data_IF_829441608788
#
_entry.id   IF_829441608788
#
_cell.length_a   1.000
_cell.length_b   1.000
_cell.length_c   1.000
_cell.angle_alpha   90.00
_cell.angle_beta   90.00
_cell.angle_gamma   90.00
#
_symmetry.space_group_name_H-M   'P 1'
#
loop_
_entity.id
_entity.type
_entity.pdbx_description
1 polymer ?
#
# COMPACT_ATOMS: atom_id res chain seq x y z
N UNK A 1 17.07 9.41 35.55
CA UNK A 1 16.27 9.13 34.22
C UNK A 1 15.28 9.86 34.00
N UNK A 2 15.12 11.02 32.98
CA UNK A 2 14.12 11.30 32.11
C UNK A 2 13.35 10.42 31.49
N UNK A 3 12.48 9.96 32.56
CA UNK A 3 11.04 9.33 31.74
C UNK A 3 10.36 10.25 30.59
N UNK A 4 11.07 10.69 29.58
CA UNK A 4 10.07 11.01 28.07
C UNK A 4 8.65 10.26 28.66
N UNK A 5 8.00 11.48 27.61
CA UNK A 5 6.61 10.50 27.81
C UNK A 5 6.53 9.18 26.91
N UNK A 6 5.97 7.98 27.54
CA UNK A 6 6.03 7.05 26.34
C UNK A 6 5.60 7.53 25.00
N UNK A 7 6.73 7.16 24.21
CA UNK A 7 6.43 6.85 22.51
C UNK A 7 4.86 6.50 22.68
N UNK A 8 3.79 7.57 21.50
CA UNK A 8 2.53 7.49 21.33
C UNK A 8 2.69 7.42 19.61
N UNK A 9 2.50 6.79 19.11
CA UNK A 9 2.23 6.51 17.40
C UNK A 9 0.98 7.36 17.56
N UNK A 10 0.84 8.91 16.24
CA UNK A 10 -0.75 9.47 16.26
C UNK A 10 -1.44 8.67 15.81
N UNK A 11 -2.72 8.96 15.76
CA UNK A 11 -3.77 8.26 15.39
C UNK A 11 -3.94 8.27 14.35
N UNK A 12 -4.30 7.10 12.99
CA UNK A 12 -4.52 7.01 11.92
C UNK A 12 -5.60 7.64 11.89
N UNK A 13 -5.89 8.25 10.58
CA UNK A 13 -7.19 9.02 10.54
C UNK A 13 -6.54 9.47 9.07
N UNK A 14 -7.15 8.58 8.06
CA UNK A 14 -6.81 8.50 6.67
C UNK A 14 -8.29 9.74 5.99
N UNK A 15 -7.71 10.29 5.14
CA UNK A 15 -8.70 11.12 4.63
C UNK A 15 -8.88 10.86 2.93
N UNK A 16 -10.22 10.52 2.69
CA UNK A 16 -10.61 9.78 1.72
C UNK A 16 -10.24 10.56 0.17
N UNK A 17 -10.30 10.62 -1.13
CA UNK A 17 -10.12 11.35 -2.52
C UNK A 17 -11.49 12.42 -2.29
N UNK A 18 -11.50 13.44 -2.76
CA UNK A 18 -12.26 14.71 -3.17
C UNK A 18 -12.61 14.66 -4.63
N UNK A 19 -13.65 14.03 -4.63
CA UNK A 19 -14.26 14.26 -6.37
C UNK A 19 -14.69 15.22 -6.42
N UNK A 20 -14.42 15.91 -7.60
CA UNK A 20 -14.87 16.96 -8.49
C UNK A 20 -15.90 16.44 -9.45
N UNK A 21 -16.64 17.28 -10.39
CA UNK A 21 -16.92 16.47 -11.51
C UNK A 21 -16.52 15.60 -12.21
N UNK A 22 -16.78 14.33 -12.83
CA UNK A 22 -16.31 13.65 -13.47
C UNK A 22 -16.80 13.03 -14.71
N UNK A 23 -15.90 12.81 -16.23
CA UNK A 23 -16.76 12.67 -17.39
C UNK A 23 -16.03 11.07 -17.57
N UNK A 24 -17.16 10.17 -18.36
CA UNK A 24 -16.80 9.13 -18.72
C UNK A 24 -16.04 9.19 -19.93
N UNK A 25 -15.05 8.60 -19.95
CA UNK A 25 -13.57 8.52 -21.07
C UNK A 25 -14.62 7.37 -22.06
N UNK A 26 -14.16 8.25 -23.02
CA UNK A 26 -14.37 7.65 -24.73
C UNK A 26 -12.90 6.75 -25.13
N UNK A 27 -11.64 7.36 -24.61
CA UNK A 27 -10.72 7.09 -24.80
C UNK A 27 -9.95 6.21 -23.60
N UNK A 28 -8.75 5.68 -24.24
CA UNK A 28 -8.31 5.20 -22.57
C UNK A 28 -7.14 5.85 -22.30
N UNK A 29 -6.94 5.30 -20.77
CA UNK A 29 -5.63 6.30 -19.95
C UNK A 29 -4.46 6.36 -21.21
N UNK A 30 -4.13 5.72 -21.79
CA UNK A 30 -2.56 6.09 -22.65
C UNK A 30 -3.10 6.98 -23.19
N UNK A 31 -4.03 6.75 -24.48
CA UNK A 31 -4.49 7.33 -25.43
C UNK A 31 -4.47 9.14 -25.02
N UNK A 32 -4.87 9.38 -23.40
CA UNK A 32 -4.99 11.09 -23.01
C UNK A 32 -3.56 10.70 -21.64
N UNK A 33 -2.71 10.17 -22.00
CA UNK A 33 -1.36 10.39 -21.56
C UNK A 33 -0.13 10.51 -22.79
N UNK A 34 -0.65 10.87 -23.79
CA UNK A 34 0.14 10.50 -24.67
C UNK A 34 0.36 12.12 -25.09
N UNK A 35 -0.83 13.02 -24.78
CA UNK A 35 -1.21 14.55 -25.13
C UNK A 35 -1.33 15.05 -24.13
N UNK A 36 -1.69 14.38 -23.31
CA UNK A 36 -1.43 15.29 -21.45
C UNK A 36 -0.80 14.90 -20.44
N UNK A 37 -0.11 16.08 -19.83
CA UNK A 37 0.60 15.89 -18.66
C UNK A 37 0.36 15.49 -17.50
N UNK A 38 -1.13 16.30 -17.69
CA UNK A 38 -2.17 16.06 -16.27
C UNK A 38 -3.22 15.02 -16.83
N UNK A 39 -3.74 13.81 -16.53
CA UNK A 39 -5.62 13.58 -16.86
C UNK A 39 -6.53 14.01 -15.67
N UNK A 40 -7.52 14.71 -15.40
CA UNK A 40 -8.25 14.91 -15.02
C UNK A 40 -9.69 14.99 -14.90
N UNK A 41 -10.34 14.32 -13.71
CA UNK A 41 -11.83 14.59 -13.65
C UNK A 41 -12.27 13.27 -14.65
N UNK A 42 -11.45 12.37 -14.75
CA UNK A 42 -12.26 11.31 -15.81
C UNK A 42 -12.47 9.84 -15.23
N UNK A 43 -13.78 9.30 -15.41
CA UNK A 43 -13.73 7.96 -15.24
C UNK A 43 -13.70 7.06 -16.11
N UNK A 44 -12.91 5.77 -16.03
CA UNK A 44 -12.34 4.83 -17.10
C UNK A 44 -12.99 3.59 -16.41
N UNK A 45 -13.93 2.70 -17.08
CA UNK A 45 -14.72 1.99 -16.86
C UNK A 45 -14.77 0.84 -18.03
N UNK A 46 -14.48 -0.57 -17.30
CA UNK A 46 -14.93 -1.17 -18.17
C UNK A 46 -13.90 -1.77 -19.41
N UNK A 47 -12.46 -1.54 -18.95
CA UNK A 47 -11.61 -1.68 -19.95
C UNK A 47 -10.15 -2.14 -19.72
N UNK A 48 -9.19 -2.28 -21.05
CA UNK A 48 -8.04 -2.50 -20.69
C UNK A 48 -7.12 -1.38 -21.86
N UNK A 49 -6.29 -1.21 -20.40
CA UNK A 49 -4.89 -0.81 -20.67
C UNK A 49 -3.44 -1.84 -21.07
N UNK A 50 -2.88 -1.81 -21.99
CA UNK A 50 -2.08 -2.75 -21.83
C UNK A 50 -0.58 -1.61 -22.67
N UNK A 51 0.16 -2.11 -22.07
CA UNK A 51 2.14 -1.99 -22.32
C UNK A 51 2.03 -0.69 -22.40
N UNK A 52 1.56 0.43 -20.86
CA UNK A 52 1.49 1.45 -21.19
C UNK A 52 2.68 1.88 -20.02
N UNK A 53 4.13 2.43 -20.98
CA UNK A 53 5.18 3.36 -20.22
C UNK A 53 5.02 4.59 -20.05
N UNK A 54 4.48 4.79 -19.14
CA UNK A 54 4.46 6.87 -19.07
C UNK A 54 4.91 6.85 -17.71
N UNK A 55 5.31 7.98 -17.68
CA UNK A 55 6.60 8.52 -16.52
C UNK A 55 6.54 10.17 -16.28
N UNK A 56 6.43 10.43 -14.97
CA UNK A 56 6.60 11.87 -14.59
C UNK A 56 4.82 12.03 -15.05
N UNK A 57 3.92 11.75 -15.26
CA UNK A 57 2.51 12.07 -15.01
C UNK A 57 1.63 12.25 -14.28
N UNK A 58 0.89 13.26 -14.27
CA UNK A 58 0.11 13.56 -12.91
C UNK A 58 -1.75 12.46 -13.44
N UNK A 59 -2.11 12.05 -12.38
CA UNK A 59 -3.67 11.60 -12.65
C UNK A 59 -4.07 11.99 -11.48
N UNK A 60 -5.33 12.94 -11.60
CA UNK A 60 -6.37 13.83 -10.36
C UNK A 60 -7.64 13.83 -10.45
N UNK A 61 -8.39 13.34 -9.46
CA UNK A 61 -9.80 13.18 -9.19
C UNK A 61 -9.95 12.38 -10.44
N UNK A 62 -9.86 11.02 -10.73
CA UNK A 62 -9.80 9.76 -11.59
C UNK A 62 -10.53 8.95 -10.54
N UNK A 63 -11.72 8.54 -11.54
CA UNK A 63 -11.47 6.70 -10.95
C UNK A 63 -11.64 5.64 -12.36
N UNK A 64 -11.04 4.38 -11.84
CA UNK A 64 -10.86 3.41 -12.83
C UNK A 64 -12.23 2.91 -11.66
N UNK A 65 -12.79 1.41 -12.86
CA UNK A 65 -13.86 0.94 -12.29
C UNK A 65 -13.57 0.09 -13.11
N UNK A 66 -13.44 -1.47 -12.65
CA UNK A 66 -13.06 -2.61 -13.74
C UNK A 66 -12.09 -2.77 -14.84
N UNK A 67 -11.08 -1.92 -14.50
CA UNK A 67 -10.37 -1.71 -15.39
C UNK A 67 -8.88 -2.72 -15.21
N UNK A 68 -8.50 -3.52 -16.03
CA UNK A 68 -7.04 -4.02 -16.28
C UNK A 68 -6.16 -3.65 -16.78
N UNK A 69 -5.42 -3.46 -16.11
CA UNK A 69 -3.79 -2.99 -16.33
C UNK A 69 -2.79 -3.65 -16.79
N UNK A 70 -2.55 -4.15 -18.31
CA UNK A 70 -1.28 -5.34 -18.74
C UNK A 70 -0.16 -4.89 -19.13
N UNK A 71 1.01 -5.20 -18.08
CA UNK A 71 2.00 -5.28 -18.64
C UNK A 71 2.48 -2.97 -18.09
N UNK A 72 1.92 -2.64 -17.66
CA UNK A 72 1.84 -0.79 -17.40
C UNK A 72 2.87 -0.99 -16.81
N UNK A 73 3.27 0.35 -16.96
CA UNK A 73 4.48 1.07 -16.05
C UNK A 73 3.94 2.86 -15.89
N UNK A 74 3.43 3.25 -14.64
CA UNK A 74 3.58 4.43 -14.34
C UNK A 74 4.41 5.06 -12.92
N UNK A 75 5.72 5.45 -13.78
CA UNK A 75 7.12 5.29 -12.63
C UNK A 75 6.75 6.93 -12.31
N UNK A 76 7.13 7.73 -11.14
CA UNK A 76 7.29 8.69 -10.84
C UNK A 76 6.34 9.67 -11.07
N UNK A 77 4.52 8.96 -11.01
CA UNK A 77 3.29 9.36 -11.39
C UNK A 77 2.66 10.25 -10.21
N UNK A 78 2.30 11.64 -10.75
CA UNK A 78 1.54 12.18 -9.25
C UNK A 78 0.11 11.40 -9.27
N UNK A 79 0.01 10.69 -8.50
CA UNK A 79 -2.26 10.22 -8.23
C UNK A 79 -2.43 11.41 -7.27
N UNK A 80 -3.37 11.65 -7.62
CA UNK A 80 -4.19 12.97 -6.30
C UNK A 80 -5.62 12.55 -6.56
N UNK A 81 -5.90 12.36 -5.27
CA UNK A 81 -7.98 12.13 -5.18
C UNK A 81 -8.38 10.96 -6.31
N UNK A 82 -7.67 9.80 -6.28
CA UNK A 82 -8.18 8.75 -6.95
C UNK A 82 -8.20 7.57 -6.45
N UNK A 83 -9.17 6.97 -7.46
CA UNK A 83 -9.95 5.26 -6.71
C UNK A 83 -9.49 4.77 -7.93
N UNK A 84 -9.21 3.32 -7.43
CA UNK A 84 -9.32 2.06 -8.34
C UNK A 84 -10.52 1.37 -7.72
N UNK A 85 -11.75 0.76 -8.41
CA UNK A 85 -12.06 -0.46 -7.98
C UNK A 85 -12.39 -1.23 -8.54
N UNK A 86 -12.80 -2.21 -7.80
CA UNK A 86 -12.51 -3.95 -8.88
C UNK A 86 -12.04 -4.21 -9.99
N UNK A 87 -10.23 -3.08 -10.05
CA UNK A 87 -9.67 -3.20 -10.79
C UNK A 87 -8.49 -4.21 -10.79
N UNK A 88 -8.00 -4.98 -11.68
CA UNK A 88 -6.90 -5.58 -12.15
C UNK A 88 -5.31 -4.97 -12.27
N UNK A 89 -4.91 -4.73 -11.27
CA UNK A 89 -3.26 -3.82 -11.28
C UNK A 89 -2.27 -4.95 -11.32
N UNK A 90 -2.58 -6.47 -11.46
CA UNK A 90 -1.46 -6.84 -11.49
C UNK A 90 -0.35 -6.56 -12.10
N UNK A 91 1.28 -6.79 -10.86
CA UNK A 91 2.44 -6.49 -11.46
C UNK A 91 2.78 -5.24 -12.41
N UNK A 92 1.34 -4.10 -12.43
CA UNK A 92 1.55 -3.14 -12.28
C UNK A 92 3.19 -2.21 -11.82
N UNK A 93 4.17 -1.25 -12.35
CA UNK A 93 4.89 -0.55 -11.89
C UNK A 93 4.35 0.87 -11.67
N UNK A 94 4.21 1.19 -10.22
CA UNK A 94 4.21 2.43 -9.77
C UNK A 94 5.39 3.15 -9.04
N UNK A 95 7.21 2.80 -9.60
CA UNK A 95 8.07 2.90 -8.64
C UNK A 95 8.41 4.22 -8.77
N UNK A 96 8.71 5.03 -7.33
CA UNK A 96 9.12 5.99 -7.64
C UNK A 96 7.86 7.31 -7.28
N UNK A 97 6.26 6.75 -7.70
CA UNK A 97 5.05 7.55 -7.38
C UNK A 97 5.28 8.34 -6.45
N UNK A 98 4.51 9.38 -6.50
CA UNK A 98 3.40 9.74 -5.10
C UNK A 98 1.99 9.71 -5.09
N UNK A 99 1.27 9.13 -4.12
CA UNK A 99 -0.54 8.86 -3.63
C UNK A 99 -0.53 9.52 -2.62
N UNK A 100 -1.12 10.55 -3.01
CA UNK A 100 -2.08 11.47 -2.31
C UNK A 100 -4.02 11.35 -2.08
N UNK A 101 -4.16 11.05 -1.13
CA UNK A 101 -5.88 10.08 -1.02
C UNK A 101 -6.09 9.35 -2.07
N UNK A 102 -5.57 8.22 -2.17
CA UNK A 102 -5.41 7.20 -3.16
C UNK A 102 -6.59 6.04 -2.78
N UNK A 103 -7.34 5.64 -3.30
CA UNK A 103 -8.20 4.38 -2.79
C UNK A 103 -7.93 3.13 -3.68
N UNK A 104 -7.25 1.88 -2.75
CA UNK A 104 -8.02 0.64 -4.01
C UNK A 104 -8.87 -0.15 -3.44
N UNK A 105 -10.13 -0.51 -3.84
CA UNK A 105 -11.27 -1.07 -3.46
C UNK A 105 -11.58 -2.27 -3.98
N UNK A 106 -11.04 -3.53 -3.16
CA UNK A 106 -11.90 -4.94 -3.56
C UNK A 106 -11.06 -4.98 -5.10
N UNK A 107 -9.26 -4.68 -5.25
CA UNK A 107 -8.81 -4.64 -6.44
C UNK A 107 -7.70 -6.43 -6.17
N UNK A 108 -7.42 -6.54 -7.26
CA UNK A 108 -6.15 -7.39 -7.46
C UNK A 108 -4.84 -6.50 -7.95
N UNK A 109 -4.26 -7.09 -6.84
CA UNK A 109 -2.66 -6.52 -6.90
C UNK A 109 -1.37 -7.03 -6.66
N UNK A 110 -1.68 -8.29 -6.98
CA UNK A 110 -0.58 -9.49 -7.03
C UNK A 110 0.48 -8.69 -7.84
N UNK A 111 1.61 -8.89 -7.24
CA UNK A 111 3.28 -8.46 -7.95
C UNK A 111 3.46 -7.21 -8.12
N UNK A 112 2.13 -6.35 -7.63
CA UNK A 112 2.42 -4.65 -8.20
C UNK A 112 3.71 -4.16 -7.34
N UNK A 113 4.23 -3.55 -7.98
CA UNK A 113 5.57 -2.77 -7.65
C UNK A 113 5.29 -1.20 -7.35
N UNK A 114 5.48 -0.66 -5.80
CA UNK A 114 5.49 0.55 -5.46
C UNK A 114 6.99 0.94 -4.46
N UNK A 115 7.99 0.09 -5.44
CA UNK A 115 9.39 0.95 -4.07
C UNK A 115 9.60 1.89 -4.74
N UNK A 116 10.09 3.05 -3.73
CA UNK A 116 10.43 4.40 -3.25
C UNK A 116 9.20 5.05 -3.65
N UNK A 117 8.05 4.79 -3.46
CA UNK A 117 7.15 5.76 -3.34
C UNK A 117 6.91 6.18 -2.10
N UNK A 118 5.93 7.62 -2.18
CA UNK A 118 5.41 8.22 -1.17
C UNK A 118 3.71 7.92 -1.09
N UNK A 119 3.36 7.39 0.04
CA UNK A 119 1.88 7.22 0.20
C UNK A 119 1.32 8.43 1.36
N UNK A 120 0.75 8.90 0.77
CA UNK A 120 0.02 10.35 2.26
C UNK A 120 -1.45 10.23 2.05
N UNK A 121 -2.11 9.48 2.75
CA UNK A 121 -3.95 9.62 3.46
C UNK A 121 -4.23 7.94 2.03
N UNK A 122 -3.26 6.99 2.12
CA UNK A 122 -3.93 6.21 1.29
C UNK A 122 -4.81 4.53 1.81
N UNK A 123 -5.35 4.23 1.23
CA UNK A 123 -6.59 3.04 1.41
C UNK A 123 -6.13 1.93 0.78
N UNK A 124 -6.38 1.11 1.14
CA UNK A 124 -6.18 -0.40 0.19
C UNK A 124 -7.26 -1.10 1.02
N UNK A 125 -8.16 -1.83 0.82
CA UNK A 125 -9.63 -2.19 1.03
C UNK A 125 -10.11 -3.78 0.47
N UNK A 126 -9.97 -5.36 0.49
CA UNK A 126 -10.93 -6.11 0.04
C UNK A 126 -9.59 -6.29 -1.28
N UNK A 127 -8.26 -6.03 -1.14
CA UNK A 127 -7.32 -6.14 -1.66
C UNK A 127 -6.66 -7.49 -2.01
N UNK A 128 -6.56 -8.38 -2.63
CA UNK A 128 -5.62 -9.47 -3.06
C UNK A 128 -4.35 -8.60 -3.24
N UNK A 129 -3.01 -8.63 -2.25
CA UNK A 129 -1.94 -8.07 -2.86
C UNK A 129 -0.93 -8.72 -2.58
N UNK A 130 -1.32 -10.22 -2.54
CA UNK A 130 0.09 -10.92 -2.60
C UNK A 130 1.96 -10.22 -3.02
N UNK A 131 2.68 -11.08 -3.12
CA UNK A 131 3.95 -10.04 -3.38
C UNK A 131 3.86 -8.38 -3.98
N UNK A 132 3.13 -7.73 -2.79
CA UNK A 132 3.04 -6.48 -3.23
C UNK A 132 4.69 -5.68 -2.82
N UNK A 133 5.10 -4.82 -3.49
CA UNK A 133 6.59 -4.44 -3.36
C UNK A 133 6.08 -2.86 -2.72
N UNK A 134 6.87 -2.20 -1.51
CA UNK A 134 6.53 -1.12 -0.73
C UNK A 134 8.23 -0.88 -0.44
N UNK A 135 9.08 -1.48 -0.90
CA UNK A 135 10.29 -1.54 -0.50
C UNK A 135 11.05 0.42 -0.60
N UNK A 136 11.82 0.74 0.65
CA UNK A 136 12.09 2.21 0.46
C UNK A 136 10.79 3.04 0.45
N UNK A 137 9.65 2.94 0.65
CA UNK A 137 8.78 3.58 0.70
C UNK A 137 8.62 4.51 1.90
N UNK A 138 7.88 5.53 1.90
CA UNK A 138 7.56 6.87 2.49
C UNK A 138 6.10 6.38 2.94
N UNK A 139 5.31 6.12 4.13
CA UNK A 139 3.91 6.05 4.17
C UNK A 139 3.07 6.17 5.36
N UNK A 140 2.49 7.36 5.16
CA UNK A 140 1.63 8.52 5.92
C UNK A 140 0.43 8.21 6.02
N UNK A 141 -0.37 7.88 7.26
CA UNK A 141 -1.76 8.05 6.97
C UNK A 141 -2.22 7.13 6.22
N UNK A 142 -1.77 5.73 6.40
CA UNK A 142 -1.92 4.81 5.62
C UNK A 142 -3.27 3.40 6.42
N UNK A 143 -3.93 3.12 5.33
CA UNK A 143 -5.11 1.71 6.69
C UNK A 143 -5.00 0.83 5.39
N UNK A 144 -5.16 -0.13 5.82
CA UNK A 144 -4.99 -1.68 4.95
C UNK A 144 -6.22 -2.60 5.69
N UNK A 145 -7.18 -2.80 5.50
CA UNK A 145 -8.07 -3.50 5.91
C UNK A 145 -8.41 -4.59 5.00
N UNK A 146 -8.99 -5.81 5.80
CA UNK A 146 -9.22 -7.10 4.78
C UNK A 146 -8.48 -7.36 3.04
N UNK A 147 -7.15 -7.30 3.88
CA UNK A 147 -6.25 -7.55 2.52
C UNK A 147 -5.15 -8.87 2.41
N UNK A 148 -4.85 -9.32 1.58
CA UNK A 148 -4.00 -10.27 1.46
C UNK A 148 -2.62 -9.62 0.98
N UNK A 149 -1.98 -9.75 2.18
CA UNK A 149 -0.43 -9.17 1.73
C UNK A 149 0.35 -10.35 1.97
N UNK A 150 0.48 -11.43 1.73
CA UNK A 150 1.46 -12.26 2.27
C UNK A 150 2.52 -12.31 1.20
N UNK A 151 3.50 -12.40 1.59
CA UNK A 151 4.96 -12.18 0.83
C UNK A 151 4.97 -11.15 0.14
N UNK A 152 4.44 -10.01 1.07
CA UNK A 152 4.59 -8.61 0.47
C UNK A 152 5.81 -8.14 1.40
N UNK A 153 6.73 -7.26 0.40
CA UNK A 153 7.86 -6.48 0.72
C UNK A 153 7.56 -5.24 1.38
N UNK A 154 7.90 -4.71 2.78
CA UNK A 154 8.18 -3.77 3.58
C UNK A 154 9.77 -2.94 4.01
N UNK A 155 10.86 -3.54 3.16
CA UNK A 155 11.78 -3.32 3.51
C UNK A 155 12.32 -1.92 3.49
N UNK A 156 12.88 -1.51 4.62
CA UNK A 156 13.47 0.04 4.62
C UNK A 156 12.81 1.10 4.24
N UNK A 157 11.25 0.76 4.63
CA UNK A 157 9.89 1.95 4.58
C UNK A 157 10.01 2.56 6.06
N UNK A 158 9.46 4.06 5.90
CA UNK A 158 9.17 4.98 6.76
C UNK A 158 8.00 4.66 6.91
N UNK A 159 7.56 4.41 7.85
CA UNK A 159 5.74 4.09 8.44
C UNK A 159 4.75 5.30 9.34
N UNK A 160 4.60 5.72 9.08
CA UNK A 160 4.05 6.82 10.28
C UNK A 160 2.48 7.11 9.91
N UNK A 161 1.87 6.73 11.19
CA UNK A 161 0.15 6.27 11.03
C UNK A 161 -0.42 5.58 10.22
N UNK A 162 0.24 4.46 10.50
CA UNK A 162 -0.64 2.99 9.45
C UNK A 162 -0.91 2.06 10.06
N UNK A 163 -2.13 1.29 9.90
CA UNK A 163 -3.13 0.63 10.28
C UNK A 163 -3.30 -0.94 9.57
N UNK A 164 -2.96 -2.18 10.03
CA UNK A 164 -3.52 -3.29 9.38
C UNK A 164 -4.72 -3.94 10.05
N UNK A 165 -5.75 -3.37 9.43
CA UNK A 165 -7.21 -4.44 10.12
C UNK A 165 -7.41 -5.53 9.46
N UNK A 166 -7.33 -7.24 10.15
CA UNK A 166 -7.62 -8.06 9.41
C UNK A 166 -7.00 -8.44 8.42
N UNK A 167 -5.73 -8.22 8.49
CA UNK A 167 -4.71 -8.28 6.97
C UNK A 167 -4.15 -9.68 7.14
N UNK A 168 -3.45 -10.36 5.74
CA UNK A 168 -2.55 -11.82 5.58
C UNK A 168 -1.57 -10.90 5.73
N UNK A 169 -0.61 -11.34 6.94
CA UNK A 169 1.04 -10.85 6.73
C UNK A 169 1.90 -11.76 6.40
N UNK A 170 1.72 -12.97 6.70
CA UNK A 170 2.13 -14.11 6.57
C UNK A 170 3.70 -14.09 5.30
N UNK A 171 4.49 -14.43 5.90
CA UNK A 171 6.03 -14.10 5.41
C UNK A 171 6.01 -12.70 4.81
N UNK A 172 5.51 -11.46 5.29
CA UNK A 172 5.83 -10.30 4.88
C UNK A 172 6.96 -9.95 5.11
N UNK A 173 8.07 -8.96 4.75
CA UNK A 173 9.14 -8.57 5.20
C UNK A 173 9.18 -7.05 5.48
N UNK A 174 9.61 -7.12 6.88
CA UNK A 174 9.87 -5.46 7.29
C UNK A 174 11.29 -5.30 8.21
N UNK A 175 12.03 -5.92 7.73
CA UNK A 175 13.47 -6.02 7.76
C UNK A 175 14.49 -4.23 7.65
N UNK A 176 14.68 -3.39 8.35
CA UNK A 176 14.95 -1.98 8.62
C UNK A 176 13.46 -1.02 8.44
N UNK A 177 12.40 -1.85 8.75
CA UNK A 177 11.51 -1.07 9.45
C UNK A 177 10.47 -0.95 10.42
N UNK A 178 11.20 0.03 11.13
CA UNK A 178 10.80 0.52 12.82
C UNK A 178 8.89 0.26 12.71
N UNK A 179 8.61 -0.83 13.73
CA UNK A 179 6.77 -1.35 13.93
C UNK A 179 6.66 -0.68 15.07
N UNK A 180 7.52 0.50 15.71
CA UNK A 180 6.95 0.41 17.34
C UNK A 180 5.61 1.61 17.27
N UNK A 181 4.66 1.37 18.04
CA UNK A 181 3.56 1.26 17.81
C UNK A 181 2.26 1.05 17.15
N UNK A 182 3.06 0.13 15.53
CA UNK A 182 2.40 0.01 15.09
C UNK A 182 1.12 -1.27 15.51
N UNK A 183 0.07 -1.72 15.31
CA UNK A 183 -0.70 -2.92 15.83
C UNK A 183 -1.06 -4.19 14.92
N UNK A 184 -0.52 -5.43 14.97
CA UNK A 184 -0.46 -6.18 14.09
C UNK A 184 -1.47 -7.26 14.79
N UNK A 185 -1.73 -6.66 15.71
CA UNK A 185 -2.97 -8.12 16.86
C UNK A 185 -3.92 -8.83 16.36
N UNK A 186 -4.28 -7.31 15.40
CA UNK A 186 -5.95 -8.23 14.41
C UNK A 186 -5.13 -8.81 13.28
N UNK A 187 -4.26 -8.83 12.76
CA UNK A 187 -3.90 -9.60 11.34
C UNK A 187 -2.81 -11.06 11.96
N UNK A 188 -2.62 -12.02 10.80
CA UNK A 188 -2.15 -13.13 10.62
C UNK A 188 -0.66 -13.01 9.96
N UNK A 189 0.18 -12.84 10.84
CA UNK A 189 1.73 -12.22 10.97
C UNK A 189 2.87 -13.69 10.95
N UNK A 190 2.45 -14.68 10.55
CA UNK A 190 3.10 -16.04 10.73
C UNK A 190 4.61 -16.05 9.79
N UNK A 191 5.45 -16.46 10.41
CA UNK A 191 6.61 -16.28 9.22
C UNK A 191 6.90 -15.16 8.87
N UNK A 192 6.30 -13.69 10.11
CA UNK A 192 7.01 -12.58 9.78
C UNK A 192 8.44 -11.63 9.74
N UNK A 193 9.23 -11.38 8.45
CA UNK A 193 10.38 -11.24 8.54
C UNK A 193 10.63 -9.83 9.03
N UNK A 194 11.45 -9.54 10.18
CA UNK A 194 11.70 -8.95 11.04
C UNK A 194 13.00 -8.76 12.00
N UNK A 195 13.95 -7.24 11.72
CA UNK A 195 14.87 -7.39 12.68
C UNK A 195 14.20 -7.37 14.12
N UNK A 196 15.14 -7.53 15.19
CA UNK A 196 15.24 -7.50 16.78
C UNK A 196 15.03 -6.10 16.95
N UNK A 197 15.56 -5.13 16.70
CA UNK A 197 15.73 -4.07 16.65
C UNK A 197 14.16 -3.35 16.29
N UNK A 198 13.80 -3.45 15.40
CA UNK A 198 12.74 -2.71 14.25
C UNK A 198 11.23 -3.41 15.00
N UNK A 199 11.13 -4.64 15.74
CA UNK A 199 9.63 -5.13 16.38
C UNK A 199 9.70 -4.19 17.09
N UNK A 200 10.15 -3.94 18.35
CA UNK A 200 10.70 -3.21 19.25
C UNK A 200 9.41 -2.25 19.43
N UNK A 201 8.12 -2.41 20.36
CA UNK A 201 7.18 -1.74 20.83
C UNK A 201 6.39 -1.91 20.00
N UNK A 202 6.21 -2.86 18.52
CA UNK A 202 5.29 -3.55 17.75
C UNK A 202 4.01 -4.14 18.83
N UNK A 203 2.85 -3.51 18.53
CA UNK A 203 1.49 -4.79 19.49
C UNK A 203 0.95 -5.72 18.95
N UNK A 204 1.58 -6.83 19.66
CA UNK A 204 0.95 -8.06 18.99
C UNK A 204 -0.07 -8.75 20.00
N UNK A 205 -0.98 -9.97 19.42
CA UNK A 205 -1.18 -10.45 20.22
C UNK A 205 -0.42 -12.04 20.90
N UNK A 206 -1.26 -12.42 22.12
CA UNK A 206 -0.46 -12.99 22.48
C UNK A 206 0.13 -14.74 22.05
N UNK A 207 -0.73 -14.95 20.78
CA UNK A 207 -0.09 -15.62 19.95
C UNK A 207 1.02 -15.58 18.95
N UNK A 208 0.89 -14.41 18.54
CA UNK A 208 2.17 -13.94 17.78
C UNK A 208 3.49 -13.64 18.45
N UNK A 209 2.94 -13.11 19.91
CA UNK A 209 4.72 -13.17 20.61
C UNK A 209 4.98 -14.05 21.08
N UNK A 210 4.29 -15.73 20.83
CA UNK A 210 4.69 -17.06 20.57
C UNK A 210 5.45 -17.41 19.25
N UNK A 211 4.85 -16.60 18.10
CA UNK A 211 5.40 -17.20 16.53
C UNK A 211 6.52 -15.99 16.50
N UNK A 212 6.81 -15.00 17.15
CA UNK A 212 8.08 -14.09 17.10
C UNK A 212 9.28 -14.51 17.88
N UNK A 213 8.94 -15.83 19.01
CA UNK A 213 10.03 -15.92 19.75
C UNK A 213 11.18 -16.63 18.80
N UNK A 214 10.34 -17.40 17.44
CA UNK A 214 11.73 -17.26 16.67
C UNK A 214 12.70 -16.66 16.52
N UNK A 215 12.01 -15.14 16.28
CA UNK A 215 13.31 -14.14 15.98
C UNK A 215 14.13 -14.32 17.18
N UNK A 216 13.89 -14.79 18.40
CA UNK A 216 15.36 -15.05 19.23
C UNK A 216 16.12 -16.16 19.28
N UNK A 217 16.00 -16.96 18.07
CA UNK A 217 16.15 -18.66 18.04
C UNK A 217 16.35 -19.53 19.39
N UNK A 218 15.03 -18.94 19.94
CA UNK A 218 14.70 -20.13 21.11
C UNK A 218 14.07 -21.62 20.58
N UNK A 219 14.39 -22.16 21.13
CA UNK A 219 13.88 -23.87 20.97
C UNK A 219 12.56 -23.91 21.94
N UNK A 220 11.17 -23.85 21.66
CA UNK A 220 10.37 -24.22 22.41
C UNK A 220 10.13 -25.98 22.90
N UNK A 221 9.67 -26.43 23.91
CA UNK A 221 9.65 -27.38 24.18
C UNK A 221 8.23 -27.37 24.62
N UNK A 222 6.93 -28.42 24.46
CA UNK A 222 6.04 -28.79 24.80
C UNK A 222 5.89 -29.48 26.38
#
# INVERSE_FOLDING_TARGET
MRTGKPFSMPPVRVISPTFESQVESSKSLKEWLRTEETVRGICFSKQMEESMDCSYKSITNCTFSYVQFNNCKLKATHFTDVRFEHCDLSNISFAESSLFRVEFISCKLVGTNLPETILNHCRMQDCNARYLNFSMSKINQAEFTTCDLRNSDFNDCKLTSIAFTNCELVEAEFSHTPLRGIDLSDSHIEGIHVNLPDIRGAIVSTHQAMDLTSLLGLVIKD
#
